data_IF_415760536572
#
_entry.id   IF_415760536572
#
_cell.length_a   1.000
_cell.length_b   1.000
_cell.length_c   1.000
_cell.angle_alpha   90.00
_cell.angle_beta   90.00
_cell.angle_gamma   90.00
#
_symmetry.space_group_name_H-M   'P 1'
#
loop_
_entity.id
_entity.type
_entity.pdbx_description
1 polymer ?
#
# COMPACT_ATOMS: atom_id res chain seq x y z
N UNK A 1 -56.32 -14.12 18.18
CA UNK A 1 -54.67 -14.09 18.66
C UNK A 1 -53.46 -14.44 18.91
N UNK A 2 -53.73 -15.39 18.19
CA UNK A 2 -51.64 -15.87 17.77
C UNK A 2 -50.96 -15.41 16.47
N UNK A 3 -51.76 -14.78 15.76
CA UNK A 3 -51.26 -14.12 14.28
C UNK A 3 -50.88 -12.86 14.92
N UNK A 4 -51.33 -12.21 15.28
CA UNK A 4 -50.50 -10.86 16.21
C UNK A 4 -49.62 -11.06 16.62
N UNK A 5 -49.33 -11.80 17.46
CA UNK A 5 -47.92 -11.86 18.18
C UNK A 5 -46.54 -12.56 17.31
N UNK A 6 -47.18 -13.36 16.09
CA UNK A 6 -46.35 -13.92 15.12
C UNK A 6 -45.55 -12.77 14.12
N UNK A 7 -46.43 -12.07 13.98
CA UNK A 7 -46.03 -10.55 13.14
C UNK A 7 -45.25 -9.56 13.67
N UNK A 8 -45.57 -9.47 14.93
CA UNK A 8 -44.41 -9.02 15.85
C UNK A 8 -43.26 -9.45 16.30
N UNK A 9 -43.13 -10.88 16.08
CA UNK A 9 -41.88 -11.09 16.38
C UNK A 9 -41.07 -10.94 15.31
N UNK A 10 -41.92 -11.21 13.90
CA UNK A 10 -40.72 -11.22 12.71
C UNK A 10 -40.40 -9.50 12.29
N UNK A 11 -41.29 -8.65 13.08
CA UNK A 11 -40.95 -7.67 12.31
C UNK A 11 -39.67 -6.93 13.56
N UNK A 12 -39.87 -7.18 14.49
CA UNK A 12 -38.35 -7.01 15.25
C UNK A 12 -37.54 -7.73 14.85
N UNK A 13 -37.03 -8.79 14.20
CA UNK A 13 -36.08 -9.40 13.49
C UNK A 13 -35.59 -8.70 12.84
N UNK A 14 -36.61 -8.17 11.71
CA UNK A 14 -36.27 -7.36 10.49
C UNK A 14 -35.34 -5.78 11.02
N UNK A 15 -35.70 -5.41 12.64
CA UNK A 15 -35.55 -4.06 12.89
C UNK A 15 -33.93 -4.16 13.45
N UNK A 16 -33.51 -5.30 13.76
CA UNK A 16 -32.72 -5.60 14.24
C UNK A 16 -31.23 -6.54 13.32
N UNK A 17 -31.59 -6.60 12.49
CA UNK A 17 -30.75 -7.45 11.49
C UNK A 17 -29.71 -6.37 10.94
N UNK A 18 -29.43 -5.13 11.29
CA UNK A 18 -28.25 -4.21 11.07
C UNK A 18 -27.17 -5.01 11.55
N UNK A 19 -26.89 -6.20 11.08
CA UNK A 19 -25.42 -6.53 11.33
C UNK A 19 -24.04 -5.69 10.76
N UNK A 20 -24.00 -4.73 11.97
CA UNK A 20 -22.64 -3.66 12.05
C UNK A 20 -21.67 -4.86 11.79
N UNK A 21 -21.47 -4.56 10.09
CA UNK A 21 -20.06 -5.03 10.26
C UNK A 21 -18.90 -4.55 10.84
N UNK A 22 -18.49 -5.21 11.68
CA UNK A 22 -17.67 -5.21 12.67
C UNK A 22 -16.61 -4.37 11.98
N UNK A 23 -15.89 -3.06 11.57
CA UNK A 23 -14.50 -2.50 11.65
C UNK A 23 -13.30 -3.30 12.18
N UNK A 24 -13.12 -4.71 11.68
CA UNK A 24 -12.36 -5.01 12.56
C UNK A 24 -11.12 -4.45 12.04
N UNK A 25 -10.18 -3.57 13.33
CA UNK A 25 -9.28 -2.95 13.46
C UNK A 25 -7.66 -3.90 12.82
N UNK A 26 -7.10 -3.88 12.11
CA UNK A 26 -5.66 -4.98 11.87
C UNK A 26 -5.04 -4.44 11.92
N UNK A 27 -4.74 -5.61 12.75
CA UNK A 27 -3.58 -5.92 13.22
C UNK A 27 -2.33 -5.65 12.79
N UNK A 28 -1.55 -4.96 12.75
CA UNK A 28 -0.14 -4.85 12.40
C UNK A 28 0.55 -6.03 12.94
N UNK A 29 0.46 -6.53 14.39
CA UNK A 29 0.96 -8.09 14.21
C UNK A 29 0.94 -9.28 13.86
N UNK A 30 -0.49 -8.88 13.34
CA UNK A 30 -1.50 -10.28 12.92
C UNK A 30 -0.19 -9.99 10.92
N UNK A 31 -0.10 -9.16 10.41
CA UNK A 31 0.27 -8.81 9.09
C UNK A 31 1.86 -9.18 9.36
N UNK A 32 2.40 -8.92 10.30
CA UNK A 32 4.46 -9.34 10.97
C UNK A 32 4.12 -10.67 10.76
N UNK A 33 3.15 -11.48 11.81
CA UNK A 33 3.52 -12.81 11.67
C UNK A 33 3.30 -13.40 10.47
N UNK A 34 1.94 -12.74 10.08
CA UNK A 34 1.58 -13.81 9.08
C UNK A 34 3.04 -13.61 7.59
N UNK A 35 3.63 -12.62 7.44
CA UNK A 35 4.53 -12.37 6.28
C UNK A 35 6.21 -12.61 7.09
N UNK A 36 6.15 -13.68 8.09
CA UNK A 36 7.59 -13.43 9.06
C UNK A 36 8.33 -14.66 7.69
N UNK A 37 9.36 -13.73 7.52
CA UNK A 37 10.94 -13.90 6.76
C UNK A 37 10.38 -13.09 5.12
N UNK A 38 9.61 -12.59 4.70
CA UNK A 38 8.90 -11.88 3.57
C UNK A 38 8.87 -10.69 4.22
N UNK A 39 9.16 -10.16 5.38
CA UNK A 39 9.52 -8.47 5.55
C UNK A 39 10.83 -8.21 5.16
N UNK A 40 10.84 -6.95 4.37
CA UNK A 40 11.94 -6.31 4.28
C UNK A 40 12.43 -5.27 5.91
N UNK A 41 13.55 -5.67 6.07
CA UNK A 41 14.35 -5.68 7.33
C UNK A 41 15.70 -4.49 6.65
N UNK A 42 16.02 -3.52 7.82
CA UNK A 42 16.98 -2.40 7.46
C UNK A 42 18.40 -2.91 6.64
N UNK A 43 18.45 -4.19 7.59
CA UNK A 43 20.17 -4.80 6.85
C UNK A 43 19.79 -4.99 4.98
N UNK A 44 18.45 -5.23 4.64
CA UNK A 44 18.61 -5.38 3.33
C UNK A 44 18.53 -4.50 2.55
N UNK A 45 17.41 -3.23 3.35
CA UNK A 45 17.77 -2.10 2.34
C UNK A 45 19.47 -1.15 2.36
N UNK A 46 19.93 -1.62 3.19
CA UNK A 46 21.24 -0.72 2.88
C UNK A 46 22.27 -1.69 1.95
N UNK A 47 22.16 -2.46 1.78
CA UNK A 47 22.73 -3.46 0.52
C UNK A 47 22.00 -4.03 -0.92
N UNK A 48 21.08 -3.09 -0.98
CA UNK A 48 20.25 -2.75 -1.94
C UNK A 48 20.04 -4.48 -2.41
N UNK A 49 19.40 -5.43 -1.48
CA UNK A 49 19.36 -6.31 -1.28
C UNK A 49 17.96 -7.19 -1.27
N UNK A 50 16.92 -5.80 -1.76
CA UNK A 50 15.56 -6.17 -2.22
C UNK A 50 15.26 -7.27 -3.16
N UNK A 51 14.24 -7.64 -3.34
CA UNK A 51 14.11 -8.69 -4.64
C UNK A 51 13.28 -7.73 -5.65
N UNK A 52 13.64 -7.80 -7.25
CA UNK A 52 12.81 -7.17 -8.31
C UNK A 52 11.03 -7.55 -7.73
N UNK A 53 10.69 -6.29 -8.52
CA UNK A 53 9.44 -6.82 -8.92
C UNK A 53 9.55 -7.27 -10.41
N UNK A 54 8.53 -8.32 -10.50
CA UNK A 54 8.45 -8.98 -11.17
C UNK A 54 7.54 -8.52 -12.50
N UNK A 55 7.61 -8.18 -13.81
CA UNK A 55 6.82 -7.75 -14.64
C UNK A 55 5.18 -8.74 -14.77
N UNK A 56 4.10 -8.10 -15.04
CA UNK A 56 3.46 -8.88 -15.07
C UNK A 56 2.41 -9.48 -13.25
N UNK A 57 3.44 -8.70 -12.27
CA UNK A 57 3.19 -8.57 -10.80
C UNK A 57 1.57 -8.16 -10.88
N UNK A 58 0.92 -8.31 -9.82
CA UNK A 58 -0.47 -7.55 -9.74
C UNK A 58 -0.51 -7.72 -7.75
N UNK A 59 -0.80 -6.41 -7.28
CA UNK A 59 -0.70 -6.17 -6.12
C UNK A 59 -1.98 -5.25 -5.67
N UNK A 60 -3.25 -5.94 -5.14
CA UNK A 60 -4.37 -4.88 -4.38
C UNK A 60 -4.48 -4.80 -2.89
N UNK A 61 -4.64 -3.62 -2.66
CA UNK A 61 -4.62 -2.36 -1.89
C UNK A 61 -6.30 -2.26 -1.05
N UNK A 62 -6.66 -2.64 0.09
CA UNK A 62 -7.60 -2.34 0.73
C UNK A 62 -7.40 -1.11 1.64
N UNK A 63 -7.82 0.00 1.27
CA UNK A 63 -7.22 1.46 1.83
C UNK A 63 -8.51 1.84 2.60
N UNK A 64 -8.20 2.49 3.67
CA UNK A 64 -9.15 3.44 4.64
C UNK A 64 -8.68 4.80 4.78
N UNK A 65 -9.73 5.67 4.50
CA UNK A 65 -9.16 7.19 4.49
C UNK A 65 -9.68 7.58 5.96
N UNK A 66 -9.02 8.69 6.17
CA UNK A 66 -9.54 9.73 7.77
C UNK A 66 -10.63 9.56 7.67
N UNK A 67 -11.71 9.69 6.38
CA UNK A 67 -13.25 9.42 6.92
C UNK A 67 -13.29 8.36 6.98
N UNK A 68 -12.75 7.15 6.88
CA UNK A 68 -12.92 5.57 7.94
C UNK A 68 -13.72 4.75 6.31
N UNK A 69 -13.71 5.99 5.07
CA UNK A 69 -14.29 5.06 3.47
C UNK A 69 -13.26 4.28 3.30
N UNK A 70 -13.57 3.00 3.23
CA UNK A 70 -12.96 2.26 1.90
C UNK A 70 -12.69 1.98 1.03
N UNK A 71 -11.93 2.26 0.17
CA UNK A 71 -11.63 1.66 -1.42
C UNK A 71 -10.17 1.04 -1.38
N UNK A 72 -10.53 0.25 -2.84
CA UNK A 72 -9.26 -0.30 -3.31
C UNK A 72 -8.64 0.15 -4.45
N UNK A 73 -6.95 -0.18 -3.85
CA UNK A 73 -6.55 0.29 -4.99
C UNK A 73 -5.44 -0.55 -5.44
N UNK A 74 -5.12 -1.24 -6.88
CA UNK A 74 -4.71 -2.51 -7.56
C UNK A 74 -3.59 -1.70 -8.65
N UNK A 75 -2.21 -2.26 -8.22
CA UNK A 75 -1.13 -1.74 -9.15
C UNK A 75 -0.66 -3.25 -9.94
N UNK A 76 -0.95 -3.03 -11.36
CA UNK A 76 -0.11 -4.26 -12.31
C UNK A 76 1.60 -3.27 -12.69
N UNK A 77 1.93 -4.48 -12.85
CA UNK A 77 3.53 -4.11 -13.03
C UNK A 77 3.84 -3.99 -14.23
N UNK A 78 3.88 -3.11 -15.11
CA UNK A 78 4.36 -3.25 -16.84
C UNK A 78 5.34 -3.53 -17.27
N UNK A 79 6.71 -3.24 -16.83
CA UNK A 79 8.16 -2.83 -17.39
C UNK A 79 8.79 -2.17 -16.22
N UNK A 80 10.47 -2.25 -16.76
CA UNK A 80 11.24 -1.98 -15.84
C UNK A 80 12.50 -1.37 -16.36
N UNK A 81 12.95 -0.27 -16.04
CA UNK A 81 13.97 0.46 -16.60
C UNK A 81 14.98 0.92 -15.52
N UNK A 82 16.16 1.03 -15.48
CA UNK A 82 17.06 1.80 -14.91
C UNK A 82 16.85 1.43 -13.53
N UNK A 83 15.89 0.39 -12.62
CA UNK A 83 15.69 0.50 -11.07
C UNK A 83 13.81 1.14 -11.25
N UNK A 84 13.41 1.71 -11.92
CA UNK A 84 12.24 2.08 -12.13
C UNK A 84 11.32 1.03 -12.76
N UNK A 85 10.37 1.26 -11.98
CA UNK A 85 9.26 0.12 -11.73
C UNK A 85 7.84 0.83 -12.44
N UNK A 86 7.55 0.32 -13.89
CA UNK A 86 6.11 1.11 -13.81
C UNK A 86 4.96 0.63 -13.99
N UNK A 87 3.74 1.00 -13.98
CA UNK A 87 2.68 0.58 -13.20
C UNK A 87 1.39 0.69 -13.80
N UNK A 88 0.43 0.05 -14.06
CA UNK A 88 -0.89 0.88 -14.04
C UNK A 88 -1.67 0.69 -12.81
N UNK A 89 -2.68 1.80 -12.66
CA UNK A 89 -2.86 2.14 -11.21
C UNK A 89 -4.62 1.99 -11.33
N UNK A 90 -5.08 0.83 -10.55
CA UNK A 90 -6.88 0.91 -10.65
C UNK A 90 -7.45 1.55 -9.54
N UNK A 91 -8.27 2.21 -9.45
CA UNK A 91 -9.38 2.77 -8.59
C UNK A 91 -10.65 2.52 -8.30
N UNK A 92 -11.09 1.26 -7.48
CA UNK A 92 -12.31 0.19 -7.28
C UNK A 92 -12.63 -0.14 -8.61
N UNK A 93 -10.84 -0.56 -9.30
CA UNK A 93 -11.54 -1.27 -10.64
C UNK A 93 -11.53 -0.57 -11.96
N UNK A 94 -11.52 0.93 -12.03
CA UNK A 94 -10.96 1.62 -12.88
C UNK A 94 -9.87 2.07 -13.19
N UNK A 95 -9.71 2.10 -14.48
CA UNK A 95 -8.08 2.36 -14.35
C UNK A 95 -7.94 3.73 -14.77
N UNK A 96 -7.16 4.48 -13.83
CA UNK A 96 -6.42 6.14 -13.95
C UNK A 96 -5.65 5.98 -15.32
N UNK A 97 -6.78 6.37 -16.73
CA UNK A 97 -5.54 6.06 -17.56
C UNK A 97 -4.53 7.46 -18.34
N UNK A 98 -5.32 8.32 -17.33
CA UNK A 98 -4.39 9.94 -17.45
C UNK A 98 -3.25 10.14 -17.02
N UNK A 99 -2.68 9.10 -15.95
CA UNK A 99 -1.66 8.95 -15.36
C UNK A 99 -0.69 8.02 -14.92
N UNK A 100 0.28 7.85 -15.48
CA UNK A 100 1.57 7.06 -15.69
C UNK A 100 2.10 6.80 -14.44
N UNK A 101 2.61 5.90 -14.13
CA UNK A 101 2.54 5.88 -12.33
C UNK A 101 4.63 5.43 -12.81
N UNK A 102 5.33 5.27 -11.52
CA UNK A 102 6.19 4.78 -11.61
C UNK A 102 6.75 4.48 -10.24
N UNK A 103 7.54 3.62 -9.56
CA UNK A 103 8.00 3.12 -8.48
C UNK A 103 9.87 3.32 -8.69
N UNK A 104 10.53 4.25 -8.08
CA UNK A 104 12.01 4.37 -7.44
C UNK A 104 12.21 4.03 -6.37
N UNK A 105 13.04 3.48 -5.84
CA UNK A 105 14.00 3.70 -4.44
C UNK A 105 12.73 3.73 -3.68
N UNK A 106 11.51 2.76 -3.59
CA UNK A 106 10.43 2.24 -2.93
C UNK A 106 9.23 3.87 -2.84
N UNK A 107 9.78 5.17 -3.50
CA UNK A 107 8.89 6.01 -3.82
C UNK A 107 7.83 6.10 -5.33
N UNK A 108 6.49 6.23 -4.50
CA UNK A 108 5.55 6.10 -6.11
C UNK A 108 5.83 7.70 -6.79
N UNK A 109 5.53 7.76 -7.98
CA UNK A 109 5.86 9.11 -9.05
C UNK A 109 4.49 8.94 -9.85
N UNK A 110 4.49 10.00 -10.46
CA UNK A 110 3.07 10.12 -10.94
C UNK A 110 3.64 11.26 -12.30
N UNK A 111 2.88 10.89 -13.45
CA UNK A 111 2.64 11.63 -14.32
C UNK A 111 1.27 12.13 -15.55
N UNK A 112 1.04 13.39 -15.00
CA UNK A 112 -0.42 13.70 -15.60
C UNK A 112 -0.37 14.23 -16.57
N UNK A 113 -0.83 13.36 -17.90
CA UNK A 113 -1.56 14.39 -19.05
C UNK A 113 0.13 14.13 -19.74
N UNK A 114 1.17 13.57 -19.53
CA UNK A 114 2.82 13.26 -19.94
C UNK A 114 3.37 14.18 -19.46
N UNK A 115 2.60 14.95 -18.22
CA UNK A 115 3.78 16.12 -17.65
C UNK A 115 4.85 15.76 -17.09
N UNK A 116 6.34 16.03 -16.54
CA UNK A 116 7.06 15.54 -15.63
C UNK A 116 7.01 14.98 -14.87
N UNK A 117 7.40 13.49 -14.65
CA UNK A 117 6.96 12.90 -13.09
C UNK A 117 7.17 13.55 -11.75
N UNK A 118 6.32 13.79 -11.18
CA UNK A 118 5.89 14.26 -10.02
C UNK A 118 6.19 13.74 -8.69
N UNK A 119 6.68 13.31 -7.42
CA UNK A 119 6.99 12.80 -6.84
C UNK A 119 5.27 12.47 -6.14
N UNK A 120 4.56 11.19 -5.79
CA UNK A 120 3.43 11.32 -5.28
C UNK A 120 3.89 11.30 -3.52
N UNK A 121 4.10 12.79 -3.25
CA UNK A 121 4.68 13.23 -1.51
C UNK A 121 4.43 12.38 -0.43
N UNK A 122 3.47 11.15 -0.11
CA UNK A 122 3.45 10.55 1.45
C UNK A 122 4.16 11.48 2.56
N UNK A 123 5.46 11.55 2.24
CA UNK A 123 6.25 12.50 2.87
C UNK A 123 6.94 13.79 2.65
N UNK A 124 6.37 14.63 2.75
CA UNK A 124 7.28 16.14 1.90
C UNK A 124 8.37 16.64 3.17
N UNK A 125 8.65 16.56 4.01
CA UNK A 125 9.73 16.18 4.86
C UNK A 125 10.75 15.58 4.29
N UNK A 126 10.96 14.58 3.66
CA UNK A 126 12.10 13.97 2.92
C UNK A 126 13.00 14.28 1.71
N UNK A 127 13.96 14.74 1.80
CA UNK A 127 14.88 15.16 0.86
C UNK A 127 15.24 13.49 -0.10
N UNK A 128 16.03 12.89 0.73
CA UNK A 128 16.53 11.40 0.17
C UNK A 128 15.96 10.31 0.85
N UNK A 129 15.15 9.78 0.20
CA UNK A 129 14.79 8.17 0.62
C UNK A 129 14.51 6.75 0.02
N UNK A 130 14.70 6.10 1.03
CA UNK A 130 15.10 4.85 0.43
C UNK A 130 13.98 4.45 1.00
N UNK A 131 13.65 2.87 1.09
CA UNK A 131 12.38 2.09 1.48
C UNK A 131 12.83 2.10 2.98
N UNK A 132 11.72 2.50 3.77
CA UNK A 132 11.92 2.66 5.30
C UNK A 132 12.86 3.68 6.13
N UNK A 133 13.77 4.39 5.07
CA UNK A 133 14.85 5.60 5.72
C UNK A 133 14.28 6.79 4.77
N UNK A 134 14.43 7.67 5.65
CA UNK A 134 14.30 9.20 5.06
C UNK A 134 15.32 10.17 5.97
N UNK A 135 16.20 10.82 5.01
CA UNK A 135 16.84 11.88 5.21
C UNK A 135 16.69 13.21 4.87
N UNK A 136 16.90 14.31 5.61
CA UNK A 136 15.70 15.55 5.93
C UNK A 136 17.21 16.75 6.12
N UNK A 137 17.14 17.47 5.26
CA UNK A 137 18.26 18.42 4.74
C UNK A 137 18.11 19.67 5.49
N UNK A 138 18.68 19.56 6.91
CA UNK A 138 19.40 20.12 7.65
C UNK A 138 20.59 20.14 8.25
N UNK A 139 21.04 18.25 8.92
CA UNK A 139 22.41 18.21 9.30
C UNK A 139 22.63 16.59 8.07
N UNK A 140 23.68 16.93 7.33
CA UNK A 140 24.61 15.96 6.92
C UNK A 140 25.01 14.38 7.71
N UNK A 141 24.51 13.56 7.27
CA UNK A 141 24.58 12.12 8.20
C UNK A 141 23.22 11.42 9.05
N UNK A 142 22.26 12.70 9.81
CA UNK A 142 21.25 12.23 9.97
C UNK A 142 20.21 11.68 9.42
N UNK A 143 19.63 10.17 9.34
CA UNK A 143 18.42 10.30 9.06
C UNK A 143 17.34 10.47 9.84
N UNK A 144 16.11 10.76 9.58
CA UNK A 144 14.83 11.02 9.83
C UNK A 144 15.14 10.01 11.29
N UNK A 145 13.81 10.31 12.38
CA UNK A 145 13.51 9.93 13.50
C UNK A 145 12.50 8.52 12.90
N UNK A 146 13.11 7.77 12.16
CA UNK A 146 12.81 6.40 11.75
C UNK A 146 13.27 5.41 12.38
N UNK A 147 12.52 4.37 12.79
CA UNK A 147 13.06 3.42 13.93
C UNK A 147 12.28 2.64 13.41
N UNK A 148 13.32 0.97 13.68
CA UNK A 148 12.55 0.00 12.90
C UNK A 148 12.71 -1.22 14.19
N UNK A 149 11.40 -1.56 14.39
CA UNK A 149 10.73 -2.57 15.69
C UNK A 149 10.22 -3.62 14.96
N UNK A 150 10.13 -5.16 15.54
CA UNK A 150 9.63 -6.21 15.31
C UNK A 150 8.54 -5.89 14.00
N UNK A 151 9.48 -6.11 13.00
CA UNK A 151 8.92 -6.08 11.63
C UNK A 151 8.37 -4.89 10.58
N UNK A 152 8.28 -3.86 11.71
CA UNK A 152 7.56 -2.55 11.42
C UNK A 152 8.63 -0.86 11.76
N UNK A 153 8.55 -0.40 10.45
CA UNK A 153 8.96 0.73 10.31
C UNK A 153 8.44 2.25 10.69
N UNK A 154 8.54 2.69 11.78
CA UNK A 154 7.81 3.31 11.87
C UNK A 154 8.50 5.42 11.92
N UNK A 155 8.06 5.82 11.42
CA UNK A 155 8.66 7.16 11.50
C UNK A 155 7.72 8.16 11.90
N UNK A 156 8.18 9.35 13.13
CA UNK A 156 7.25 9.88 13.67
C UNK A 156 7.84 11.76 13.41
N UNK A 157 6.57 12.90 12.62
CA UNK A 157 7.49 14.38 12.25
C UNK A 157 6.67 15.21 13.29
N UNK A 158 6.33 16.64 13.33
CA UNK A 158 5.65 17.12 13.81
C UNK A 158 4.75 17.54 12.24
N UNK A 159 3.50 17.48 12.63
CA UNK A 159 2.75 18.52 11.73
C UNK A 159 2.41 19.81 11.90
N UNK A 160 1.74 20.65 11.55
CA UNK A 160 0.99 21.99 11.97
C UNK A 160 1.02 22.13 13.50
N UNK A 161 1.19 23.59 14.09
CA UNK A 161 1.31 23.46 15.33
C UNK A 161 1.87 22.24 16.60
N UNK A 162 0.84 21.67 17.15
CA UNK A 162 1.83 20.75 18.23
C UNK A 162 1.13 19.70 17.86
N UNK A 163 0.89 19.16 16.61
CA UNK A 163 0.22 17.84 16.10
C UNK A 163 0.91 16.90 16.10
N UNK A 164 1.42 15.36 16.33
CA UNK A 164 2.24 14.68 15.92
C UNK A 164 1.68 13.71 14.75
N UNK A 165 2.92 13.52 13.87
CA UNK A 165 1.90 12.21 12.98
C UNK A 165 2.79 11.15 12.76
N UNK A 166 2.32 10.36 13.03
CA UNK A 166 2.81 8.49 13.00
C UNK A 166 3.05 7.95 11.96
N UNK A 167 3.78 7.45 11.48
CA UNK A 167 4.00 6.27 10.01
C UNK A 167 4.02 5.45 10.82
N UNK A 168 3.58 4.23 10.25
CA UNK A 168 4.02 3.35 10.38
C UNK A 168 3.66 2.08 9.13
N UNK A 169 4.47 1.46 8.92
CA UNK A 169 4.82 0.61 7.30
C UNK A 169 6.05 -0.96 7.70
N UNK A 170 4.74 -1.89 7.05
CA UNK A 170 5.89 -3.02 6.77
C UNK A 170 5.60 -2.92 5.58
N UNK A 171 6.80 -3.36 4.66
CA UNK A 171 7.63 -3.98 3.22
C UNK A 171 7.88 -5.32 3.52
N UNK A 172 7.19 -5.43 2.36
CA UNK A 172 7.98 -7.67 1.49
C UNK A 172 9.24 -7.30 1.22
N UNK A 173 9.66 -7.83 0.62
CA UNK A 173 11.21 -8.45 -0.16
C UNK A 173 11.44 -7.14 -1.16
N UNK A 174 9.92 -7.23 -1.72
CA UNK A 174 10.03 -6.66 -2.95
C UNK A 174 10.18 -4.87 -3.05
N UNK A 175 9.86 -4.17 -1.70
CA UNK A 175 10.14 -3.25 -0.99
C UNK A 175 8.19 -2.37 -1.17
N UNK A 176 7.63 -3.77 -1.72
CA UNK A 176 6.11 -3.46 -1.87
C UNK A 176 5.34 -3.12 -0.20
N UNK A 177 4.49 -2.00 -0.15
CA UNK A 177 3.29 -2.25 1.16
C UNK A 177 2.99 -3.49 1.64
N UNK A 178 3.35 -4.25 3.09
CA UNK A 178 2.55 -5.23 3.36
C UNK A 178 1.14 -4.55 4.46
N UNK A 179 1.05 -3.04 4.79
CA UNK A 179 0.43 -2.79 5.84
C UNK A 179 1.05 -1.05 5.59
N UNK A 180 0.32 -0.02 5.91
CA UNK A 180 1.03 1.18 5.78
C UNK A 180 -0.53 1.92 6.80
N UNK A 181 -0.05 2.30 7.90
CA UNK A 181 -1.18 3.51 8.89
C UNK A 181 -0.13 4.88 8.76
N UNK A 182 -1.19 5.87 8.89
CA UNK A 182 -0.71 7.34 9.26
C UNK A 182 -1.68 7.49 10.55
N UNK A 183 -1.25 7.85 11.45
CA UNK A 183 -1.72 8.67 12.73
C UNK A 183 -1.43 10.08 12.81
N UNK A 184 -2.65 10.84 12.85
CA UNK A 184 -2.35 12.25 13.10
C UNK A 184 -2.64 12.32 14.76
N UNK A 185 -2.00 13.07 15.88
CA UNK A 185 -2.35 13.38 17.17
C UNK A 185 -3.08 14.12 17.64
N UNK A 186 -3.98 14.82 16.47
CA UNK A 186 -4.59 15.81 16.80
C UNK A 186 -6.13 15.70 16.32
N UNK A 187 -6.12 14.78 15.87
CA UNK A 187 -7.80 14.30 15.15
C UNK A 187 -7.82 13.38 16.22
N UNK A 188 -9.13 13.13 16.29
CA UNK A 188 -9.87 12.43 17.87
C UNK A 188 -9.95 11.47 17.35
N UNK A 189 -9.90 10.51 18.53
CA UNK A 189 -9.26 9.17 18.76
C UNK A 189 -10.06 8.45 17.16
N UNK A 190 -9.03 7.90 17.08
CA UNK A 190 -9.02 6.28 15.49
C UNK A 190 -9.27 7.19 14.61
N UNK A 191 -8.97 7.96 13.80
CA UNK A 191 -9.15 8.62 12.60
C UNK A 191 -7.40 8.01 11.77
N UNK A 192 -7.08 7.25 10.85
CA UNK A 192 -5.64 6.26 10.77
C UNK A 192 -6.11 6.39 9.20
N UNK A 193 -5.18 7.18 8.66
CA UNK A 193 -5.41 6.27 7.02
C UNK A 193 -4.58 4.81 7.13
N UNK A 194 -5.25 4.03 6.37
CA UNK A 194 -4.74 2.58 6.48
C UNK A 194 -4.60 2.24 4.89
N UNK A 195 -3.66 1.51 4.57
CA UNK A 195 -3.80 0.41 3.28
C UNK A 195 -3.38 -0.63 3.96
N UNK A 196 -3.62 -1.93 3.39
CA UNK A 196 -3.12 -3.47 3.46
C UNK A 196 -3.27 -3.81 2.34
N UNK A 197 -2.25 -5.07 2.27
CA UNK A 197 -2.22 -5.82 0.93
C UNK A 197 -2.94 -7.02 1.16
N UNK A 198 -4.35 -6.74 0.23
CA UNK A 198 -5.38 -8.00 0.55
C UNK A 198 -4.85 -9.17 -0.21
N UNK A 199 -4.42 -8.74 -1.67
CA UNK A 199 -4.07 -9.83 -2.63
C UNK A 199 -2.81 -9.61 -3.53
N UNK A 200 -2.37 -11.12 -4.08
CA UNK A 200 -1.34 -10.80 -4.81
C UNK A 200 -1.72 -12.12 -5.85
N UNK A 201 -2.05 -11.49 -7.24
CA UNK A 201 -1.91 -12.23 -8.34
C UNK A 201 -0.35 -12.32 -8.80
N UNK A 202 0.08 -13.38 -8.52
CA UNK A 202 1.19 -13.70 -9.47
C UNK A 202 1.05 -14.12 -10.79
N UNK A 203 0.87 -13.49 -11.58
CA UNK A 203 0.84 -13.64 -13.43
C UNK A 203 2.62 -14.24 -13.05
N UNK A 204 2.35 -15.49 -13.23
CA UNK A 204 3.42 -16.18 -13.75
C UNK A 204 3.41 -15.91 -15.18
N UNK A 205 3.58 -14.74 -15.77
CA UNK A 205 4.09 -15.11 -17.65
C UNK A 205 5.53 -15.76 -17.60
N UNK A 206 5.49 -17.23 -17.32
CA UNK A 206 6.44 -18.12 -18.52
C UNK A 206 6.46 -17.28 -19.53
N UNK A 207 7.93 -16.68 -20.04
CA UNK A 207 7.96 -16.32 -21.13
C UNK A 207 7.31 -17.61 -22.17
N UNK A 208 5.81 -16.82 -22.81
CA UNK A 208 5.64 -17.13 -24.24
C UNK A 208 6.98 -16.88 -24.77
N UNK A 209 7.95 -17.61 -25.20
CA UNK A 209 8.94 -17.46 -26.05
C UNK A 209 8.57 -16.78 -27.68
N UNK A 210 8.57 -15.83 -28.14
CA UNK A 210 8.00 -15.26 -29.01
C UNK A 210 9.18 -15.83 -30.23
N UNK A 211 10.03 -17.04 -30.06
CA UNK A 211 10.60 -17.65 -30.97
C UNK A 211 9.41 -19.34 -31.82
N UNK A 212 8.42 -19.12 -30.62
CA UNK A 212 8.23 -20.47 -31.29
C UNK A 212 6.45 -20.01 -32.35
N UNK A 213 6.20 -18.88 -31.95
CA UNK A 213 4.73 -18.28 -32.80
C UNK A 213 5.25 -18.18 -34.29
N UNK A 214 6.20 -18.01 -34.52
CA UNK A 214 6.34 -17.88 -36.11
C UNK A 214 6.45 -18.81 -36.92
N UNK A 215 6.69 -20.15 -36.31
CA UNK A 215 6.97 -21.01 -37.86
C UNK A 215 5.24 -21.96 -37.28
N UNK A 216 4.61 -21.49 -37.01
CA UNK A 216 3.01 -21.57 -36.90
C UNK A 216 2.43 -21.06 -38.22
N UNK A 217 2.70 -19.89 -38.95
CA UNK A 217 2.45 -19.48 -39.87
C UNK A 217 2.55 -19.09 -40.79
N UNK A 218 3.23 -20.32 -41.24
CA UNK A 218 4.21 -20.56 -42.36
C UNK A 218 4.52 -21.82 -42.85
N UNK A 219 3.12 -22.83 -43.27
CA UNK A 219 2.83 -23.66 -43.95
C UNK A 219 1.43 -24.33 -44.07
#
# INVERSE_FOLDING_TARGET
MKLFQLLLTLLILFLYGCTTISKESINIGSIVNKNTGNILYPKHVNANQWKPIPVGYKVKYLNTDFSGETYTTEYVFTSTQNDEYHFLKYHDGKLDSNTKYMIKEGREYYSYKNEAYKLNARDPDCDIYFIGRCKTGRRIGKYSNTSFSEGTWTKQHRGLGLTQITHKTVYDRHGLILFYSKTDSNIAQGTSFTQTKVRVDKEINKPTDCRTAIEACVR
#
